data_IF_062946941283
#
_entry.id   IF_062946941283
#
_cell.length_a   1.000
_cell.length_b   1.000
_cell.length_c   1.000
_cell.angle_alpha   90.00
_cell.angle_beta   90.00
_cell.angle_gamma   90.00
#
_symmetry.space_group_name_H-M   'P 1'
#
loop_
_entity.id
_entity.type
_entity.pdbx_description
1 polymer ?
#
# COMPACT_ATOMS: atom_id res chain seq x y z
N UNK A 1 -5.15 -8.90 -33.06
CA UNK A 1 -5.14 -10.24 -32.83
C UNK A 1 -6.43 -9.96 -34.33
N UNK A 2 -6.15 -11.02 -35.18
CA UNK A 2 -7.84 -11.95 -36.25
C UNK A 2 -9.17 -12.38 -35.96
N UNK A 3 -10.22 -12.02 -35.73
CA UNK A 3 -11.11 -12.93 -35.13
C UNK A 3 -10.92 -14.57 -34.98
N UNK A 4 -10.67 -14.90 -36.45
CA UNK A 4 -10.42 -16.66 -36.70
C UNK A 4 -9.10 -17.12 -35.53
N UNK A 5 -8.59 -15.88 -34.59
CA UNK A 5 -7.25 -16.72 -33.75
C UNK A 5 -7.79 -16.44 -32.79
N UNK A 6 -8.66 -15.45 -32.32
CA UNK A 6 -9.78 -15.36 -31.38
C UNK A 6 -10.89 -16.20 -30.67
N UNK A 7 -11.26 -16.62 -31.78
CA UNK A 7 -12.26 -17.88 -31.37
C UNK A 7 -11.38 -19.24 -31.75
N UNK A 8 -10.65 -19.56 -32.15
CA UNK A 8 -10.16 -20.56 -32.06
C UNK A 8 -9.36 -20.74 -30.47
N UNK A 9 -8.86 -20.09 -29.93
CA UNK A 9 -8.10 -19.55 -28.85
C UNK A 9 -9.65 -19.69 -27.57
N UNK A 10 -10.64 -19.05 -27.95
CA UNK A 10 -11.62 -19.05 -26.71
C UNK A 10 -12.23 -20.58 -27.17
N UNK A 11 -12.36 -21.78 -28.26
CA UNK A 11 -12.60 -22.76 -28.07
C UNK A 11 -12.10 -23.72 -27.78
N UNK A 12 -10.21 -23.68 -27.52
CA UNK A 12 -9.75 -24.75 -27.16
C UNK A 12 -9.47 -24.45 -25.84
N UNK A 13 -9.62 -22.64 -25.10
CA UNK A 13 -9.84 -22.70 -23.67
C UNK A 13 -11.00 -23.07 -23.01
N UNK A 14 -12.24 -22.74 -23.30
CA UNK A 14 -13.34 -23.98 -22.98
C UNK A 14 -13.20 -25.24 -23.14
N UNK A 15 -12.74 -26.09 -24.29
CA UNK A 15 -12.10 -27.26 -24.25
C UNK A 15 -11.94 -27.93 -23.17
N UNK A 16 -10.14 -27.31 -22.65
CA UNK A 16 -9.32 -27.98 -21.65
C UNK A 16 -10.26 -27.31 -20.66
N UNK A 17 -10.39 -26.49 -19.79
CA UNK A 17 -10.33 -25.68 -18.65
C UNK A 17 -11.66 -24.54 -18.44
N UNK A 18 -13.23 -25.09 -18.97
CA UNK A 18 -14.01 -24.18 -18.76
C UNK A 18 -14.30 -23.76 -17.69
N UNK A 19 -14.49 -24.29 -16.56
CA UNK A 19 -14.83 -23.54 -15.33
C UNK A 19 -13.67 -22.06 -15.08
N UNK A 20 -12.37 -22.84 -15.19
CA UNK A 20 -11.46 -21.58 -14.64
C UNK A 20 -11.43 -20.55 -15.70
N UNK A 21 -11.77 -20.74 -17.11
CA UNK A 21 -11.59 -19.81 -18.26
C UNK A 21 -13.43 -18.60 -17.79
N UNK A 22 -14.09 -19.59 -17.21
CA UNK A 22 -15.20 -18.59 -17.17
C UNK A 22 -15.07 -17.13 -15.76
N UNK A 23 -14.72 -18.31 -14.63
CA UNK A 23 -14.30 -17.58 -13.53
C UNK A 23 -13.47 -16.71 -13.32
N UNK A 24 -12.46 -17.09 -14.24
CA UNK A 24 -10.99 -16.01 -14.56
C UNK A 24 -12.10 -14.95 -15.36
N UNK A 25 -12.33 -15.07 -16.52
CA UNK A 25 -12.77 -13.91 -17.08
C UNK A 25 -14.35 -12.95 -16.46
N UNK A 26 -15.19 -13.87 -15.84
CA UNK A 26 -15.93 -13.14 -15.27
C UNK A 26 -16.01 -12.60 -13.81
N UNK A 27 -15.60 -13.04 -13.14
CA UNK A 27 -14.41 -12.45 -11.62
C UNK A 27 -13.73 -12.56 -11.30
N UNK A 28 -12.37 -12.61 -12.48
CA UNK A 28 -11.09 -12.17 -12.25
C UNK A 28 -10.35 -12.90 -11.19
N UNK A 29 -10.96 -13.99 -10.86
CA UNK A 29 -10.36 -15.16 -10.04
C UNK A 29 -9.79 -16.20 -10.33
N UNK A 30 -8.02 -16.50 -10.10
CA UNK A 30 -7.64 -17.86 -10.67
C UNK A 30 -8.09 -19.15 -9.75
N UNK A 31 -8.66 -19.65 -10.33
CA UNK A 31 -8.79 -21.11 -9.71
C UNK A 31 -7.56 -21.75 -8.84
N UNK A 32 -7.84 -22.40 -7.36
CA UNK A 32 -6.59 -22.69 -7.02
C UNK A 32 -5.22 -22.12 -6.52
N UNK A 33 -5.44 -20.59 -6.89
CA UNK A 33 -4.71 -19.58 -6.56
C UNK A 33 -4.97 -18.35 -5.20
N UNK A 34 -5.41 -18.60 -4.21
CA UNK A 34 -6.51 -18.41 -3.40
C UNK A 34 -4.86 -17.28 -2.29
N UNK A 35 -5.19 -15.83 -2.46
CA UNK A 35 -4.00 -15.30 -1.86
C UNK A 35 -4.73 -15.53 -0.30
N UNK A 36 -4.01 -16.36 0.58
CA UNK A 36 -4.19 -16.88 2.06
C UNK A 36 -4.29 -15.46 2.93
N UNK A 37 -6.05 -14.99 3.47
CA UNK A 37 -5.76 -13.77 4.23
C UNK A 37 -5.04 -14.00 5.04
N UNK A 38 -5.02 -14.80 6.20
CA UNK A 38 -3.80 -14.44 7.31
C UNK A 38 -2.77 -14.06 7.02
N UNK A 39 -1.79 -14.84 5.67
CA UNK A 39 -1.04 -14.33 5.20
C UNK A 39 -1.02 -12.82 5.13
N UNK A 40 -1.55 -12.46 4.27
CA UNK A 40 -1.64 -11.03 3.72
C UNK A 40 -2.10 -10.11 4.90
N UNK A 41 -2.68 -10.81 6.28
CA UNK A 41 -2.92 -9.88 7.29
C UNK A 41 -1.38 -9.67 7.99
N UNK A 42 -0.88 -10.78 8.22
CA UNK A 42 0.53 -11.00 8.77
C UNK A 42 1.40 -10.00 8.34
N UNK A 43 1.63 -10.12 6.81
CA UNK A 43 2.63 -9.45 5.86
C UNK A 43 2.35 -7.57 6.16
N UNK A 44 1.19 -7.61 6.32
CA UNK A 44 0.30 -6.23 6.18
C UNK A 44 1.16 -5.42 7.85
N UNK A 45 0.75 -6.32 8.91
CA UNK A 45 1.13 -6.04 10.53
C UNK A 45 2.45 -5.87 10.43
N UNK A 46 3.33 -6.54 10.02
CA UNK A 46 4.79 -6.85 10.21
C UNK A 46 5.17 -5.23 8.95
N UNK A 47 4.81 -4.99 8.26
CA UNK A 47 4.99 -4.09 7.10
C UNK A 47 5.10 -2.53 7.75
N UNK A 48 3.67 -2.87 8.41
CA UNK A 48 2.97 -1.15 9.43
C UNK A 48 3.76 -1.37 10.30
N UNK A 49 4.18 -2.28 11.33
CA UNK A 49 4.82 -1.79 12.30
C UNK A 49 6.52 -1.47 11.84
N UNK A 50 7.00 -1.91 10.66
CA UNK A 50 8.45 -1.65 10.95
C UNK A 50 8.39 -0.11 9.98
N UNK A 51 7.15 0.63 9.39
CA UNK A 51 7.37 1.83 9.47
C UNK A 51 6.94 2.81 10.48
N UNK A 52 6.04 2.14 11.60
CA UNK A 52 5.99 2.93 12.72
C UNK A 52 7.11 3.61 13.48
N UNK A 53 8.30 2.39 13.65
CA UNK A 53 9.68 2.26 14.19
C UNK A 53 10.63 3.88 13.81
N UNK A 54 10.26 3.90 12.76
CA UNK A 54 11.14 5.24 12.67
C UNK A 54 10.55 6.72 13.72
N UNK A 55 9.46 6.81 13.63
CA UNK A 55 9.08 7.57 14.75
C UNK A 55 8.91 7.58 15.95
N UNK A 56 8.72 5.86 16.52
CA UNK A 56 8.75 5.61 18.11
C UNK A 56 10.43 6.15 18.34
N UNK A 57 11.31 5.84 17.68
CA UNK A 57 12.88 5.86 17.95
C UNK A 57 13.27 7.04 17.80
N UNK A 58 12.51 7.83 16.79
CA UNK A 58 12.69 9.49 16.82
C UNK A 58 12.35 10.25 18.13
N UNK A 59 11.51 9.60 18.52
CA UNK A 59 10.69 10.02 19.75
C UNK A 59 11.83 10.12 21.06
N UNK A 60 12.04 8.60 21.52
CA UNK A 60 12.86 8.54 22.32
C UNK A 60 14.26 8.68 22.42
N UNK A 61 14.99 8.56 21.16
CA UNK A 61 16.42 9.45 21.53
C UNK A 61 16.49 10.70 21.53
N UNK A 62 15.40 11.71 21.29
CA UNK A 62 15.70 13.15 20.97
C UNK A 62 15.58 13.72 22.08
N UNK A 63 15.88 15.08 22.69
CA UNK A 63 15.78 15.70 23.88
C UNK A 63 14.79 16.37 23.40
N UNK A 64 13.80 16.55 24.18
CA UNK A 64 12.19 17.29 24.59
C UNK A 64 12.18 18.79 23.80
N UNK A 65 13.17 19.69 23.99
CA UNK A 65 13.04 20.50 22.92
C UNK A 65 13.37 20.44 21.80
N UNK A 66 13.54 19.43 20.85
CA UNK A 66 13.53 18.55 19.21
C UNK A 66 13.10 17.77 18.99
N UNK A 67 11.97 17.01 20.38
CA UNK A 67 11.61 15.80 19.66
C UNK A 67 10.14 16.05 18.68
N UNK A 68 9.95 17.13 18.58
CA UNK A 68 8.40 17.17 17.95
C UNK A 68 9.22 17.49 16.11
N UNK A 69 10.17 18.17 16.29
CA UNK A 69 10.66 18.43 14.75
C UNK A 69 11.38 16.88 14.47
N UNK A 70 12.19 16.41 15.30
CA UNK A 70 12.61 15.27 15.04
C UNK A 70 11.70 13.78 14.40
N UNK A 71 10.68 13.55 15.46
CA UNK A 71 9.60 12.90 14.80
C UNK A 71 8.76 13.27 13.58
N UNK A 72 8.63 14.59 13.47
CA UNK A 72 8.04 15.09 12.20
C UNK A 72 8.38 14.89 10.77
N UNK A 73 10.14 14.73 11.04
CA UNK A 73 11.02 14.44 9.79
C UNK A 73 11.07 12.74 9.80
N UNK A 74 11.26 12.37 10.61
CA UNK A 74 10.94 10.92 10.77
C UNK A 74 9.69 9.85 10.52
N UNK A 75 8.56 10.67 10.88
CA UNK A 75 7.95 10.38 10.13
C UNK A 75 7.58 10.33 8.18
N UNK A 76 7.74 11.78 7.89
CA UNK A 76 7.92 12.32 6.74
C UNK A 76 9.27 11.25 6.04
N UNK A 77 10.30 10.70 6.44
CA UNK A 77 10.93 9.92 5.91
C UNK A 77 10.38 8.26 5.61
N UNK A 78 9.50 7.78 6.34
CA UNK A 78 9.14 7.05 7.07
C UNK A 78 8.14 6.69 5.95
N UNK A 79 6.97 7.25 5.89
CA UNK A 79 6.50 7.78 4.63
C UNK A 79 6.68 7.75 3.28
N UNK A 80 7.35 8.63 3.01
CA UNK A 80 8.15 8.46 1.53
C UNK A 80 9.18 7.34 1.49
N UNK A 81 9.90 6.48 2.38
CA UNK A 81 10.09 5.41 2.27
C UNK A 81 8.92 4.31 0.78
N UNK A 82 8.17 4.08 2.31
CA UNK A 82 7.06 3.33 2.31
C UNK A 82 6.03 3.96 0.98
N UNK A 83 6.07 5.05 0.47
CA UNK A 83 5.20 5.08 -0.54
C UNK A 83 5.89 4.86 -1.44
N UNK A 84 7.44 5.07 -1.55
CA UNK A 84 8.12 4.68 -2.85
C UNK A 84 8.58 3.07 -2.81
N UNK A 85 8.70 2.04 -1.82
CA UNK A 85 8.25 0.85 -1.95
C UNK A 85 6.88 0.31 -2.64
N UNK A 86 5.89 0.91 -2.07
CA UNK A 86 4.87 0.63 -2.74
C UNK A 86 4.78 1.20 -4.22
N UNK A 87 4.76 1.96 -4.48
CA UNK A 87 5.14 2.54 -5.99
C UNK A 87 5.63 1.75 -7.01
N UNK A 88 7.32 1.78 -6.18
CA UNK A 88 7.51 0.53 -7.12
C UNK A 88 7.47 -0.60 -7.62
N UNK A 89 6.76 -1.52 -6.10
CA UNK A 89 6.20 -3.01 -6.24
C UNK A 89 4.96 -2.94 -7.13
N UNK A 90 4.15 -1.79 -7.37
CA UNK A 90 2.59 -1.90 -8.16
C UNK A 90 3.10 -1.15 -9.41
N UNK A 91 3.89 -1.24 -9.83
CA UNK A 91 4.63 -0.53 -11.62
C UNK A 91 4.08 0.34 -11.64
N UNK A 92 3.66 1.37 -10.51
CA UNK A 92 2.67 2.74 -10.67
C UNK A 92 3.41 3.95 -11.09
N UNK A 93 3.01 5.45 -11.83
CA UNK A 93 3.99 6.63 -11.40
C UNK A 93 4.37 7.01 -10.67
N UNK A 94 6.20 6.27 -10.11
CA UNK A 94 6.27 6.24 -8.40
C UNK A 94 6.41 7.54 -7.69
N UNK A 95 7.04 8.92 -8.75
CA UNK A 95 6.67 10.43 -8.32
C UNK A 95 4.75 11.06 -7.68
N UNK A 96 4.23 10.45 -8.72
CA UNK A 96 3.24 10.66 -8.16
C UNK A 96 2.68 10.36 -6.75
N UNK A 97 3.25 8.76 -7.17
CA UNK A 97 1.92 8.07 -5.44
C UNK A 97 2.74 8.71 -5.03
N UNK A 98 4.06 9.52 -4.78
CA UNK A 98 4.85 9.32 -3.16
C UNK A 98 4.34 10.54 -2.95
N UNK A 99 4.29 11.47 -3.96
CA UNK A 99 3.92 13.09 -3.61
C UNK A 99 2.62 13.29 -2.34
N UNK A 100 1.63 12.01 -3.64
CA UNK A 100 0.25 12.07 -2.74
C UNK A 100 0.13 11.65 -1.29
N UNK A 101 0.97 10.48 -1.11
CA UNK A 101 1.15 9.93 -0.12
C UNK A 101 1.79 10.85 1.04
N UNK A 102 2.95 11.49 0.88
CA UNK A 102 3.24 12.34 1.42
C UNK A 102 2.51 13.66 2.07
N UNK A 103 1.87 14.16 0.71
CA UNK A 103 0.70 15.26 1.14
C UNK A 103 -0.25 14.97 2.01
N UNK A 104 -0.46 13.90 1.98
CA UNK A 104 -1.77 12.55 2.56
C UNK A 104 -1.77 12.65 4.47
N UNK A 105 -0.02 12.22 4.43
CA UNK A 105 0.21 12.19 5.38
C UNK A 105 0.69 13.55 6.48
N UNK A 106 0.87 14.59 5.90
CA UNK A 106 1.28 16.12 6.30
C UNK A 106 -0.32 16.67 6.53
N UNK A 107 -1.62 16.70 5.89
CA UNK A 107 -2.66 16.50 5.90
C UNK A 107 -3.34 15.95 7.09
N UNK A 108 -2.86 14.94 7.63
CA UNK A 108 -3.05 13.90 8.45
C UNK A 108 -2.53 14.47 9.59
N UNK A 109 -1.44 14.87 9.99
CA UNK A 109 -0.48 15.13 10.93
C UNK A 109 -0.92 16.98 11.58
N UNK A 110 -1.68 17.82 10.77
CA UNK A 110 -2.00 18.73 10.47
C UNK A 110 -3.23 19.05 11.36
N UNK A 111 -3.80 17.68 10.84
CA UNK A 111 -5.39 17.50 11.53
C UNK A 111 -5.48 17.11 12.97
N UNK A 112 -4.42 16.03 12.92
CA UNK A 112 -4.02 15.85 14.60
C UNK A 112 -3.57 16.43 15.69
N UNK A 113 -2.79 17.46 15.01
CA UNK A 113 -1.75 18.29 15.74
C UNK A 113 -3.50 19.58 16.18
N UNK A 114 -4.01 20.31 14.98
CA UNK A 114 -4.87 20.72 15.61
C UNK A 114 -6.44 19.74 16.68
N UNK A 115 -6.83 19.03 16.39
CA UNK A 115 -7.34 18.47 17.11
C UNK A 115 -6.69 18.38 18.55
N UNK A 116 -5.36 18.05 18.46
CA UNK A 116 -4.34 17.64 20.13
C UNK A 116 -5.08 19.65 20.68
N UNK A 117 -4.35 20.41 20.43
CA UNK A 117 -5.05 21.52 20.95
C UNK A 117 -5.96 21.65 21.35
N UNK A 118 -6.86 21.73 20.24
CA UNK A 118 -8.49 21.91 20.81
C UNK A 118 -9.02 21.38 21.70
N UNK A 119 -8.61 19.49 21.75
CA UNK A 119 -9.02 18.94 22.90
C UNK A 119 -8.37 19.30 24.57
N UNK A 120 -6.61 19.94 24.20
CA UNK A 120 -6.43 20.52 25.23
C UNK A 120 -6.49 21.52 25.88
N UNK A 121 -7.38 22.25 24.67
CA UNK A 121 -7.76 23.88 25.10
C UNK A 121 -9.17 23.85 26.03
#
# INVERSE_FOLDING_TARGET
MTRKTADKIAADLMKKKPLETIINIKYDLQLGHYMNPWDAAFSSLFSAAAGGIFPLVAMTLTPVAYQWQATILAVCLSVALTGFMSAKLGNGLVKTAMIRNVLVGIITMIIHYSLGILLQA
#
